data_IF_800860104280
#
_entry.id   IF_800860104280
#
_cell.length_a   1.000
_cell.length_b   1.000
_cell.length_c   1.000
_cell.angle_alpha   90.00
_cell.angle_beta   90.00
_cell.angle_gamma   90.00
#
_symmetry.space_group_name_H-M   'P 1'
#
loop_
_entity.id
_entity.type
_entity.pdbx_description
1 polymer ?
#
# COMPACT_ATOMS: atom_id res chain seq x y z
N UNK A 1 17.57 0.55 2.46
CA UNK A 1 16.91 2.03 2.53
C UNK A 1 16.01 1.08 1.59
N UNK A 2 14.50 0.71 2.08
CA UNK A 2 13.99 -0.07 1.35
C UNK A 2 12.50 1.29 1.15
N UNK A 3 12.67 2.04 0.85
CA UNK A 3 11.71 3.09 0.13
C UNK A 3 11.23 2.10 -1.73
N UNK A 4 9.95 2.20 -1.78
CA UNK A 4 9.36 2.22 -2.98
C UNK A 4 8.58 3.11 -3.60
N UNK A 5 8.16 3.56 -4.66
CA UNK A 5 8.10 4.82 -5.21
C UNK A 5 6.93 4.56 -6.40
N UNK A 6 5.89 4.66 -6.47
CA UNK A 6 4.87 4.36 -8.12
C UNK A 6 3.75 5.25 -8.09
N UNK A 7 4.17 5.53 -9.56
CA UNK A 7 2.90 6.90 -9.91
C UNK A 7 1.62 5.66 -10.61
N UNK A 8 0.78 6.82 -9.98
CA UNK A 8 -0.94 6.40 -9.71
C UNK A 8 -1.70 7.31 -10.19
N UNK A 9 -2.65 7.23 -10.08
CA UNK A 9 -4.09 8.14 -10.16
C UNK A 9 -5.44 7.80 -9.23
N UNK A 10 -5.26 8.98 -8.78
CA UNK A 10 -6.60 9.07 -7.97
C UNK A 10 -7.90 9.24 -8.65
N UNK A 11 -8.91 8.43 -7.68
CA UNK A 11 -10.66 8.60 -8.68
C UNK A 11 -10.97 10.27 -7.81
N UNK A 12 -11.16 11.09 -8.33
CA UNK A 12 -11.93 12.33 -7.99
C UNK A 12 -13.16 12.53 -9.08
N UNK A 13 -14.39 12.02 -8.62
CA UNK A 13 -15.15 11.77 -9.60
C UNK A 13 -15.25 11.28 -10.66
N UNK A 14 -15.09 12.18 -12.26
CA UNK A 14 -14.77 11.66 -13.64
C UNK A 14 -13.36 12.13 -13.90
N UNK A 15 -12.36 12.79 -12.46
CA UNK A 15 -10.95 13.07 -13.01
C UNK A 15 -10.15 12.17 -12.28
N UNK A 16 -9.06 12.12 -12.93
CA UNK A 16 -7.76 11.35 -12.95
C UNK A 16 -6.70 12.13 -12.71
N UNK A 17 -6.73 12.56 -11.15
CA UNK A 17 -5.04 13.52 -10.92
C UNK A 17 -4.22 12.11 -10.70
N UNK A 18 -3.14 12.97 -11.38
CA UNK A 18 -1.50 12.44 -11.13
C UNK A 18 -1.28 11.97 -9.01
N UNK A 19 -1.31 11.18 -8.88
CA UNK A 19 -0.75 10.56 -7.61
C UNK A 19 0.48 9.82 -7.20
N UNK A 20 1.52 9.75 -6.29
CA UNK A 20 2.46 9.39 -6.26
C UNK A 20 2.60 8.38 -5.21
N UNK A 21 2.10 7.11 -4.59
CA UNK A 21 2.09 6.16 -4.01
C UNK A 21 3.51 5.83 -3.48
N UNK A 22 3.86 6.03 -2.02
CA UNK A 22 5.09 5.79 -1.59
C UNK A 22 4.92 3.90 -0.36
N UNK A 23 6.26 2.99 -0.34
CA UNK A 23 6.11 1.93 0.50
C UNK A 23 7.18 2.38 0.95
N UNK A 24 7.37 2.06 2.49
CA UNK A 24 8.55 2.05 3.00
C UNK A 24 8.18 1.24 3.83
N UNK A 25 9.16 -0.68 4.21
CA UNK A 25 9.42 -1.03 5.04
C UNK A 25 10.40 -1.01 5.93
N UNK A 26 10.31 -1.00 7.43
CA UNK A 26 10.83 -0.06 8.61
C UNK A 26 11.04 -1.95 9.04
N UNK A 27 12.06 -1.94 9.98
CA UNK A 27 12.23 -3.09 11.24
C UNK A 27 11.46 -2.57 12.15
N UNK A 28 10.76 -3.74 12.95
CA UNK A 28 9.42 -3.76 13.87
C UNK A 28 8.59 -5.17 13.72
N UNK A 29 8.11 -5.09 14.44
CA UNK A 29 6.45 -6.01 14.09
C UNK A 29 6.04 -6.01 12.83
N UNK A 30 5.54 -6.74 12.39
CA UNK A 30 4.70 -7.08 11.36
C UNK A 30 3.14 -5.92 11.46
N UNK A 31 2.84 -5.08 11.11
CA UNK A 31 2.48 -4.21 10.84
C UNK A 31 1.77 -3.45 9.25
N UNK A 32 0.96 -3.45 8.62
CA UNK A 32 0.82 -2.68 7.60
C UNK A 32 -0.35 -1.14 7.60
N UNK A 33 0.08 -0.68 7.64
CA UNK A 33 -0.41 1.15 7.79
C UNK A 33 -0.30 2.00 6.98
N UNK A 34 -1.77 2.35 6.28
CA UNK A 34 -2.18 3.10 5.62
C UNK A 34 -2.35 4.45 6.08
N UNK A 35 -1.68 5.65 5.58
CA UNK A 35 -1.65 6.94 6.06
C UNK A 35 -1.80 7.93 4.44
N UNK A 36 -2.22 9.59 4.73
CA UNK A 36 -2.98 9.99 4.11
C UNK A 36 -4.46 10.04 3.94
N UNK A 37 -4.81 9.59 5.19
CA UNK A 37 -6.80 9.97 4.75
C UNK A 37 -7.53 8.83 3.49
N UNK A 38 -6.93 7.86 3.48
CA UNK A 38 -7.54 6.87 2.87
C UNK A 38 -9.12 6.44 2.87
N UNK A 39 -10.03 6.36 1.84
CA UNK A 39 -11.22 5.99 1.72
C UNK A 39 -11.17 4.27 2.31
N UNK A 40 -12.77 4.01 2.61
CA UNK A 40 -13.02 2.62 2.73
C UNK A 40 -11.83 1.61 1.44
N UNK A 41 -12.31 2.10 0.53
CA UNK A 41 -12.02 1.51 -0.65
C UNK A 41 -10.21 1.00 -0.70
N UNK A 42 -9.00 1.59 -0.41
CA UNK A 42 -8.10 2.07 -0.09
C UNK A 42 -7.87 1.29 0.87
N UNK A 43 -8.80 1.17 2.17
CA UNK A 43 -8.21 0.53 3.65
C UNK A 43 -8.57 -1.10 3.29
N UNK A 44 -9.67 -1.17 2.25
CA UNK A 44 -9.93 -2.65 2.11
C UNK A 44 -9.17 -3.73 1.33
N UNK A 45 -7.99 -3.11 0.18
CA UNK A 45 -7.01 -3.14 -0.53
C UNK A 45 -5.93 -3.66 0.23
N UNK A 46 -5.60 -3.60 1.25
CA UNK A 46 -4.72 -4.14 1.97
C UNK A 46 -4.47 -5.45 2.56
N UNK A 47 -6.00 -6.22 2.86
CA UNK A 47 -5.95 -7.35 2.67
C UNK A 47 -5.95 -8.60 1.32
N UNK A 48 -6.96 -7.87 0.22
CA UNK A 48 -6.48 -8.41 -0.95
C UNK A 48 -5.25 -8.25 -1.55
N UNK A 49 -4.21 -7.31 -1.43
CA UNK A 49 -2.96 -7.05 -1.38
C UNK A 49 -2.16 -8.37 -0.80
N UNK A 50 -2.34 -8.76 0.68
CA UNK A 50 -1.43 -9.66 0.89
C UNK A 50 -2.29 -11.30 0.37
N UNK A 51 -3.57 -11.99 0.29
CA UNK A 51 -4.13 -12.80 -0.19
C UNK A 51 -3.77 -13.01 -1.42
N UNK A 52 -3.03 -11.88 -2.41
CA UNK A 52 -2.81 -12.22 -3.85
C UNK A 52 -1.57 -12.48 -3.76
N UNK A 53 -0.40 -11.59 -2.72
CA UNK A 53 1.32 -12.21 -2.78
C UNK A 53 1.38 -13.54 -1.99
N UNK A 54 0.54 -13.85 -1.30
CA UNK A 54 0.49 -15.25 -0.79
C UNK A 54 0.00 -16.42 -1.64
N UNK A 55 -1.42 -15.99 -2.53
CA UNK A 55 -1.45 -16.81 -3.66
C UNK A 55 -0.74 -16.73 -4.88
N UNK A 56 0.28 -16.07 -4.76
CA UNK A 56 1.25 -16.10 -6.13
C UNK A 56 2.56 -16.75 -5.73
N UNK A 57 2.58 -17.53 -4.49
CA UNK A 57 3.49 -18.12 -3.77
C UNK A 57 4.71 -16.92 -3.49
N UNK A 58 4.58 -16.14 -2.85
CA UNK A 58 5.40 -14.81 -2.65
C UNK A 58 5.21 -14.61 -1.14
N UNK A 59 6.47 -14.25 -0.39
CA UNK A 59 6.67 -14.20 1.50
C UNK A 59 5.76 -12.78 1.34
N UNK A 60 5.06 -12.92 2.07
CA UNK A 60 4.84 -11.28 2.27
C UNK A 60 5.32 -11.14 3.82
N UNK A 61 5.95 -9.77 3.72
CA UNK A 61 7.22 -9.29 4.74
C UNK A 61 7.02 -9.26 5.91
N UNK A 62 7.17 -9.77 6.54
CA UNK A 62 6.94 -9.79 8.35
C UNK A 62 8.06 -8.19 9.16
N UNK A 63 7.68 -7.72 8.37
CA UNK A 63 8.13 -6.20 8.95
C UNK A 63 7.22 -5.19 8.89
N UNK A 64 6.98 -3.80 9.57
CA UNK A 64 6.38 -2.56 9.98
C UNK A 64 6.34 -2.13 8.29
N UNK A 65 5.51 -2.26 7.53
CA UNK A 65 5.11 -1.50 6.39
C UNK A 65 4.30 -0.28 6.48
N UNK A 66 5.22 0.96 5.83
CA UNK A 66 4.19 2.12 5.85
C UNK A 66 3.56 2.58 4.44
N UNK A 67 2.34 2.44 3.70
CA UNK A 67 1.74 2.73 2.62
C UNK A 67 1.14 4.54 2.85
N UNK A 68 2.15 5.66 1.88
CA UNK A 68 1.91 6.56 1.63
C UNK A 68 0.50 7.10 0.58
N UNK A 69 -0.40 7.54 0.92
CA UNK A 69 -1.56 7.40 -0.71
C UNK A 69 -2.34 8.87 -0.33
#
# INVERSE_FOLDING_TARGET
MSLAIVLSRAQVGVEAPAVTVETHLANGLPTLTLVGLPEGAVKESKDRVRSAIVNCRLEFPARRITLNV
#
